data_IF_261750124205
#
_entry.id   IF_261750124205
#
_cell.length_a   1.000
_cell.length_b   1.000
_cell.length_c   1.000
_cell.angle_alpha   90.00
_cell.angle_beta   90.00
_cell.angle_gamma   90.00
#
_symmetry.space_group_name_H-M   'P 1'
#
loop_
_entity.id
_entity.type
_entity.pdbx_description
1 polymer ?
#
# COMPACT_ATOMS: atom_id res chain seq x y z
N UNK A 1 9.74 4.13 7.49
CA UNK A 1 9.29 3.98 5.99
C UNK A 1 8.45 4.87 5.69
N UNK A 2 6.99 4.79 6.20
CA UNK A 2 5.93 6.20 5.80
C UNK A 2 6.43 7.44 5.97
N UNK A 3 6.53 7.93 7.01
CA UNK A 3 7.03 9.26 7.51
C UNK A 3 8.47 9.78 6.26
N UNK A 4 9.24 8.98 5.58
CA UNK A 4 10.13 9.38 4.99
C UNK A 4 9.41 9.18 3.17
N UNK A 5 8.20 8.95 3.20
CA UNK A 5 7.25 8.77 1.75
C UNK A 5 6.09 9.66 2.15
N UNK A 6 6.57 11.16 1.14
CA UNK A 6 5.21 12.10 1.84
C UNK A 6 3.69 11.72 0.98
N UNK A 7 3.96 10.72 -0.32
CA UNK A 7 2.49 10.24 -0.67
C UNK A 7 2.03 9.28 0.23
N UNK A 8 2.96 8.51 1.02
CA UNK A 8 2.07 7.38 1.88
C UNK A 8 1.95 7.80 2.87
N UNK A 9 2.60 9.29 3.41
CA UNK A 9 1.76 9.44 4.68
C UNK A 9 0.61 9.90 4.29
N UNK A 10 0.73 11.35 3.08
CA UNK A 10 -0.41 12.03 2.83
C UNK A 10 -1.97 10.66 2.62
N UNK A 11 -1.82 9.53 1.87
CA UNK A 11 -2.30 8.48 1.65
C UNK A 11 -3.00 7.62 3.19
N UNK A 12 -1.99 7.69 4.53
CA UNK A 12 -2.31 7.49 5.60
C UNK A 12 -2.24 5.86 6.01
N UNK A 13 -1.13 5.48 5.00
CA UNK A 13 -0.77 4.08 5.12
C UNK A 13 -0.03 3.84 6.50
N UNK A 14 -0.31 2.58 6.79
CA UNK A 14 0.38 2.26 8.46
C UNK A 14 1.02 0.86 8.26
N UNK A 15 2.15 0.74 8.59
CA UNK A 15 2.69 -0.42 8.96
C UNK A 15 1.86 -0.65 9.98
N UNK A 16 1.38 -2.02 10.02
CA UNK A 16 0.72 -3.15 10.96
C UNK A 16 1.22 -4.25 11.48
N UNK A 17 2.42 -5.05 11.26
CA UNK A 17 2.74 -5.96 11.15
C UNK A 17 4.58 -5.96 10.28
N UNK A 18 5.37 -6.42 11.13
CA UNK A 18 6.88 -6.85 10.39
C UNK A 18 7.44 -8.27 11.23
N UNK A 19 8.04 -8.56 10.32
CA UNK A 19 8.89 -9.36 10.31
C UNK A 19 10.10 -9.81 9.57
N UNK A 20 10.85 -11.58 9.67
CA UNK A 20 11.59 -11.81 8.65
C UNK A 20 11.38 -11.58 7.59
N UNK A 21 11.70 -11.01 6.33
CA UNK A 21 11.66 -10.73 5.15
C UNK A 21 9.74 -10.79 5.03
N UNK A 22 9.01 -10.10 5.79
CA UNK A 22 7.60 -9.49 5.73
C UNK A 22 7.39 -8.20 5.97
N UNK A 23 5.99 -7.62 5.68
CA UNK A 23 5.54 -6.71 6.14
C UNK A 23 4.12 -6.56 5.77
N UNK A 24 3.41 -6.30 6.55
CA UNK A 24 1.76 -6.15 6.43
C UNK A 24 1.65 -4.56 6.59
N UNK A 25 0.42 -3.87 5.46
CA UNK A 25 0.58 -2.58 5.30
C UNK A 25 -0.95 -2.31 5.00
N UNK A 26 -1.82 -1.41 6.05
CA UNK A 26 -3.08 -0.82 5.80
C UNK A 26 -3.12 0.85 5.48
N UNK A 27 -4.02 0.31 4.74
CA UNK A 27 -4.21 2.20 3.75
C UNK A 27 -6.17 2.10 4.48
N UNK A 28 -6.31 2.84 5.60
CA UNK A 28 -7.99 3.58 5.88
C UNK A 28 -8.39 4.11 4.53
N UNK A 29 -9.83 3.77 4.69
CA UNK A 29 -10.60 4.23 4.13
C UNK A 29 -10.95 5.86 4.19
N UNK A 30 -10.87 6.69 3.24
CA UNK A 30 -11.51 7.92 3.06
C UNK A 30 -12.20 8.29 1.92
N UNK A 31 -12.92 9.08 1.99
CA UNK A 31 -13.82 9.10 0.57
C UNK A 31 -13.40 9.67 -1.03
N UNK A 32 -11.78 10.54 -0.55
CA UNK A 32 -11.36 10.89 -1.80
C UNK A 32 -10.49 9.97 -1.95
N UNK A 33 -10.24 8.46 -1.83
CA UNK A 33 -9.54 7.50 -2.47
C UNK A 33 -10.77 6.78 -3.29
N UNK A 34 -12.09 7.22 -3.72
CA UNK A 34 -12.88 6.61 -4.66
C UNK A 34 -13.17 6.88 -5.93
N UNK A 35 -12.94 6.15 -6.36
CA UNK A 35 -12.68 6.14 -7.95
C UNK A 35 -13.88 6.37 -8.84
N UNK A 36 -14.88 5.08 -8.84
CA UNK A 36 -16.81 4.66 -9.54
C UNK A 36 -17.16 5.42 -7.66
N UNK A 37 -17.67 6.88 -8.02
CA UNK A 37 -18.72 7.44 -7.19
C UNK A 37 -19.89 6.35 -7.47
N UNK A 38 -20.35 5.79 -7.54
CA UNK A 38 -21.25 4.92 -8.05
C UNK A 38 -21.28 3.85 -7.79
N UNK A 39 -20.44 2.81 -7.53
CA UNK A 39 -19.80 1.84 -6.73
C UNK A 39 -19.26 1.99 -5.51
N UNK A 40 -19.06 3.18 -5.20
CA UNK A 40 -17.81 3.67 -3.82
C UNK A 40 -16.26 2.77 -3.73
N UNK A 41 -16.15 2.31 -4.75
CA UNK A 41 -15.11 1.59 -4.71
C UNK A 41 -13.71 2.30 -4.63
N UNK A 42 -13.01 1.49 -4.21
CA UNK A 42 -11.04 2.86 -4.19
C UNK A 42 -10.61 2.52 -5.73
N UNK A 43 -10.00 3.59 -5.79
CA UNK A 43 -9.24 3.94 -7.05
C UNK A 43 -8.34 2.67 -7.18
N UNK A 44 -8.12 2.02 -8.23
CA UNK A 44 -6.41 1.13 -8.33
C UNK A 44 -5.36 1.50 -8.12
N UNK A 45 -4.80 2.89 -8.01
CA UNK A 45 -4.12 3.63 -8.21
C UNK A 45 -3.71 3.41 -6.38
N UNK A 46 -4.57 3.81 -5.20
CA UNK A 46 -4.45 3.68 -4.72
C UNK A 46 -4.23 2.18 -3.72
N UNK A 47 -4.62 1.05 -4.32
CA UNK A 47 -4.49 -0.11 -4.31
C UNK A 47 -3.16 -0.61 -4.46
N UNK A 48 -2.44 -0.12 -5.90
CA UNK A 48 -1.43 0.07 -6.23
C UNK A 48 -0.30 0.47 -5.70
N UNK A 49 -0.39 1.22 -5.38
CA UNK A 49 0.41 2.60 -4.29
C UNK A 49 0.64 1.33 -2.23
N UNK A 50 -0.59 0.83 -2.14
CA UNK A 50 -0.47 0.25 -1.12
C UNK A 50 0.46 -1.19 -1.61
N UNK A 51 0.12 -1.66 -2.97
CA UNK A 51 1.15 -2.88 -2.97
C UNK A 51 2.44 -2.86 -3.18
N UNK A 52 2.85 -1.55 -3.76
CA UNK A 52 3.88 -1.10 -4.02
C UNK A 52 4.75 -0.63 -2.78
N UNK A 53 4.24 -0.31 -1.56
CA UNK A 53 4.79 0.27 -0.61
C UNK A 53 5.49 -1.13 0.43
N UNK A 54 3.95 -1.90 0.52
CA UNK A 54 4.30 -3.25 1.36
C UNK A 54 5.62 -4.03 0.81
N UNK A 55 5.55 -3.70 -0.61
CA UNK A 55 6.55 -5.10 -1.56
C UNK A 55 7.69 -4.20 -1.34
N UNK A 56 8.25 -2.65 -1.37
CA UNK A 56 9.76 -2.33 -0.28
C UNK A 56 9.72 -2.61 1.23
N UNK A 57 8.97 -2.26 1.89
CA UNK A 57 8.60 -2.74 3.28
C UNK A 57 9.40 -4.68 3.31
N UNK A 58 8.50 -5.38 2.61
CA UNK A 58 9.20 -6.75 2.35
C UNK A 58 10.82 -6.84 2.48
N UNK A 59 10.85 -6.13 1.51
CA UNK A 59 12.74 -6.07 1.03
C UNK A 59 13.34 -5.23 2.00
N UNK A 60 12.77 -4.52 2.49
CA UNK A 60 13.59 -3.59 3.49
C UNK A 60 13.40 -4.31 4.49
N UNK A 61 12.68 -5.46 5.00
CA UNK A 61 12.73 -6.35 6.04
C UNK A 61 13.50 -7.85 6.07
N UNK A 62 13.88 -7.84 4.77
CA UNK A 62 14.77 -8.79 4.35
C UNK A 62 16.34 -9.00 4.63
N UNK A 63 16.68 -7.64 4.38
CA UNK A 63 18.38 -7.31 4.41
C UNK A 63 18.69 -6.77 5.70
N UNK A 64 19.70 -6.95 5.68
CA UNK A 64 20.41 -6.39 7.28
C UNK A 64 21.49 -5.15 7.29
N UNK A 65 21.23 -4.64 6.55
CA UNK A 65 21.45 -3.23 6.20
C UNK A 65 20.71 -2.27 5.35
N UNK A 66 19.72 -1.56 5.43
CA UNK A 66 18.85 -0.76 5.08
C UNK A 66 19.71 0.06 3.81
N UNK A 67 19.05 -0.46 2.14
CA UNK A 67 19.68 0.75 1.39
C UNK A 67 18.08 1.42 0.77
N UNK A 68 18.74 2.39 -0.45
CA UNK A 68 17.56 2.89 -1.15
C UNK A 68 17.06 1.84 -2.04
N UNK A 69 15.70 1.50 -2.45
CA UNK A 69 15.33 0.41 -2.60
C UNK A 69 14.42 1.12 -3.88
N UNK A 70 14.77 0.66 -5.13
CA UNK A 70 13.33 0.95 -6.28
C UNK A 70 12.85 -0.40 -6.88
N UNK A 71 11.45 0.52 -7.14
CA UNK A 71 10.71 -1.25 -8.01
C UNK A 71 11.14 -1.14 -8.96
N UNK A 72 11.52 -2.14 -10.11
CA UNK A 72 12.25 -2.90 -11.73
C UNK A 72 11.06 -2.73 -12.22
N UNK A 73 9.78 -3.70 -11.64
CA UNK A 73 8.67 -4.22 -12.20
C UNK A 73 7.33 -4.66 -10.91
N UNK A 74 6.24 -4.05 -11.44
CA UNK A 74 5.03 -4.57 -10.59
C UNK A 74 4.30 -4.16 -11.47
N UNK A 75 2.94 -5.84 -11.46
CA UNK A 75 2.41 -6.40 -12.09
C UNK A 75 1.56 -6.46 -10.79
N UNK A 76 0.15 -5.96 -11.41
CA UNK A 76 -1.31 -6.07 -10.54
C UNK A 76 -2.39 -6.83 -11.51
N UNK A 77 -2.74 -7.81 -10.95
CA UNK A 77 -4.23 -8.46 -11.62
C UNK A 77 -5.40 -8.33 -10.53
N UNK A 78 -6.28 -7.39 -11.05
CA UNK A 78 -7.41 -6.88 -9.95
C UNK A 78 -8.41 -8.28 -10.03
N UNK A 79 -8.56 -8.74 -8.86
CA UNK A 79 -9.09 -10.29 -8.85
C UNK A 79 -10.93 -9.99 -8.48
N UNK A 80 -11.16 -8.48 -7.96
CA UNK A 80 -12.29 -8.00 -7.42
C UNK A 80 -12.76 -7.24 -7.21
N UNK A 81 -13.46 -6.36 -7.10
CA UNK A 81 -13.40 -4.62 -6.29
C UNK A 81 -13.18 -4.76 -4.88
N UNK A 82 -12.65 -3.67 -4.22
CA UNK A 82 -12.70 -3.47 -3.34
C UNK A 82 -13.65 -3.38 -2.33
N UNK A 83 -14.39 -3.91 -0.79
CA UNK A 83 -15.03 -3.86 -0.28
C UNK A 83 -15.43 -2.23 -0.31
N UNK A 84 -16.81 -1.53 -0.54
CA UNK A 84 -16.64 -0.06 -0.04
C UNK A 84 -16.43 0.51 1.21
N UNK A 85 -16.22 1.72 1.43
CA UNK A 85 -15.76 2.36 2.69
C UNK A 85 -14.75 1.46 3.84
N UNK A 86 -14.36 0.82 3.90
CA UNK A 86 -13.73 -0.58 4.52
C UNK A 86 -11.96 -0.34 4.04
N UNK A 87 -11.26 -0.47 5.08
CA UNK A 87 -10.02 -0.50 5.03
C UNK A 87 -9.13 -1.80 4.03
N UNK A 88 -8.20 -0.93 3.67
CA UNK A 88 -7.72 -1.85 2.81
C UNK A 88 -6.33 -2.70 3.61
N UNK A 89 -5.80 -3.91 3.77
CA UNK A 89 -5.08 -4.78 4.90
C UNK A 89 -4.65 -5.80 3.99
#
# INVERSE_FOLDING_TARGET
MTMHTPHAAYLGIRVVETGPAFGVCALPFREELIGDPRRRVVFGGAITTLIDHASGLAVACAVEELTAIATIDLRVDYLRAAEPDLELY
#
